data_IF_731565526118
#
_entry.id   IF_731565526118
#
_cell.length_a   1.000
_cell.length_b   1.000
_cell.length_c   1.000
_cell.angle_alpha   90.00
_cell.angle_beta   90.00
_cell.angle_gamma   90.00
#
_symmetry.space_group_name_H-M   'P 1'
#
loop_
_entity.id
_entity.type
_entity.pdbx_description
1 polymer ?
#
# COMPACT_ATOMS: atom_id res chain seq x y z
N UNK A 1 1.17 17.78 4.99
CA UNK A 1 1.84 16.24 4.66
C UNK A 1 0.91 15.31 5.05
N UNK A 2 0.17 14.80 4.12
CA UNK A 2 -0.95 14.14 4.72
C UNK A 2 0.01 12.68 5.26
N UNK A 3 -0.99 11.71 5.86
CA UNK A 3 -0.20 10.34 6.63
C UNK A 3 -0.81 9.77 5.19
N UNK A 4 -1.56 9.88 4.27
CA UNK A 4 -1.81 8.90 3.16
C UNK A 4 -0.44 8.31 2.48
N UNK A 5 0.84 9.50 2.36
CA UNK A 5 2.02 9.08 1.69
C UNK A 5 2.97 7.99 2.56
N UNK A 6 2.46 8.04 3.74
CA UNK A 6 3.09 7.27 4.79
C UNK A 6 2.92 5.68 5.10
N UNK A 7 1.64 5.09 4.23
CA UNK A 7 1.58 3.63 4.08
C UNK A 7 1.43 3.13 2.55
N UNK A 8 0.98 3.85 1.65
CA UNK A 8 1.72 3.63 0.09
C UNK A 8 3.18 3.20 0.68
N UNK A 9 3.68 3.92 1.35
CA UNK A 9 5.17 3.51 1.51
C UNK A 9 5.69 2.08 2.39
N UNK A 10 4.75 1.32 3.18
CA UNK A 10 5.16 -0.03 3.33
C UNK A 10 4.81 -0.93 2.54
N UNK A 11 4.18 -0.79 1.20
CA UNK A 11 4.54 -2.12 0.51
C UNK A 11 5.59 -1.54 -0.69
N UNK A 12 5.98 -0.31 -0.60
CA UNK A 12 6.88 0.29 -1.42
C UNK A 12 8.20 -0.03 -0.87
N UNK A 13 8.16 -0.20 0.75
CA UNK A 13 9.60 -0.34 1.35
C UNK A 13 9.90 -2.05 1.90
N UNK A 14 8.92 -3.02 1.08
CA UNK A 14 9.16 -4.18 1.41
C UNK A 14 9.17 -4.41 -0.05
N UNK A 15 9.19 -3.51 -1.01
CA UNK A 15 9.67 -3.62 -2.41
C UNK A 15 10.65 -4.74 -2.86
N UNK A 16 12.37 -4.06 -2.04
CA UNK A 16 13.35 -4.58 -2.25
C UNK A 16 13.68 -6.11 -1.76
N UNK A 17 12.38 -6.41 -0.96
CA UNK A 17 12.58 -8.04 -0.48
C UNK A 17 11.80 -8.68 -1.16
N UNK A 18 11.29 -9.12 -1.92
CA UNK A 18 10.91 -9.45 -3.16
C UNK A 18 12.12 -9.64 -3.98
N UNK A 19 12.23 -8.26 -4.83
CA UNK A 19 13.42 -8.41 -5.86
C UNK A 19 14.45 -8.88 -5.22
N UNK A 20 14.87 -9.25 -4.09
CA UNK A 20 16.05 -9.72 -3.10
C UNK A 20 15.75 -11.26 -3.12
N UNK A 21 14.73 -11.67 -2.93
CA UNK A 21 13.92 -13.06 -2.64
C UNK A 21 14.20 -13.77 -4.51
N UNK A 22 14.06 -12.83 -5.50
CA UNK A 22 14.25 -13.19 -6.86
C UNK A 22 15.87 -13.32 -7.34
N UNK A 23 16.58 -12.66 -7.32
CA UNK A 23 18.49 -12.48 -7.04
C UNK A 23 18.81 -13.43 -6.29
N UNK A 24 18.37 -13.72 -5.52
CA UNK A 24 18.94 -14.56 -4.30
C UNK A 24 18.92 -16.01 -4.84
N UNK A 25 17.39 -16.50 -4.91
CA UNK A 25 17.07 -17.46 -5.74
C UNK A 25 18.20 -17.46 -6.78
N UNK A 26 17.91 -17.00 -7.96
CA UNK A 26 19.28 -17.01 -9.37
C UNK A 26 20.48 -17.25 -8.97
N UNK A 27 20.93 -16.52 -7.54
CA UNK A 27 22.38 -16.42 -7.30
C UNK A 27 22.21 -18.00 -6.72
N UNK A 28 21.85 -18.35 -5.77
CA UNK A 28 21.57 -19.70 -4.94
C UNK A 28 21.49 -21.03 -6.38
N UNK A 29 21.01 -20.53 -7.57
CA UNK A 29 20.75 -21.69 -8.24
C UNK A 29 21.90 -22.12 -9.48
N UNK A 30 22.70 -20.57 -9.25
CA UNK A 30 24.58 -20.86 -10.18
C UNK A 30 25.05 -20.93 -9.03
N UNK A 31 25.30 -21.09 -8.22
CA UNK A 31 26.05 -21.30 -7.14
C UNK A 31 26.07 -23.06 -7.06
N UNK A 32 24.92 -23.37 -6.65
CA UNK A 32 24.97 -24.43 -7.01
C UNK A 32 25.13 -25.77 -8.03
N UNK A 33 24.76 -24.86 -9.15
CA UNK A 33 24.99 -25.76 -10.28
C UNK A 33 26.70 -25.32 -10.37
N UNK A 34 27.03 -24.78 -9.38
CA UNK A 34 28.73 -24.69 -9.81
C UNK A 34 29.66 -25.76 -9.12
N UNK A 35 28.70 -26.04 -7.95
CA UNK A 35 29.20 -26.93 -6.79
C UNK A 35 28.61 -28.24 -7.62
N UNK A 36 27.94 -28.31 -8.26
CA UNK A 36 27.57 -29.87 -8.96
C UNK A 36 28.97 -30.41 -9.53
N UNK A 37 29.18 -31.67 -9.33
CA UNK A 37 30.47 -32.12 -9.49
C UNK A 37 29.99 -33.23 -10.83
N UNK A 38 28.27 -33.98 -10.86
CA UNK A 38 27.83 -34.77 -11.96
C UNK A 38 27.61 -33.99 -12.99
N UNK A 39 28.05 -32.96 -13.33
CA UNK A 39 27.38 -32.25 -15.13
C UNK A 39 27.40 -32.60 -15.62
N UNK A 40 26.49 -33.15 -16.52
CA UNK A 40 26.73 -33.72 -18.26
C UNK A 40 26.80 -32.90 -19.31
N UNK A 41 26.40 -31.37 -19.13
CA UNK A 41 26.79 -30.14 -19.85
C UNK A 41 28.06 -29.07 -19.57
N UNK A 42 28.56 -28.35 -20.28
CA UNK A 42 29.54 -27.77 -20.22
C UNK A 42 28.92 -26.26 -19.17
N UNK A 43 29.93 -25.60 -18.53
CA UNK A 43 29.67 -24.59 -17.16
C UNK A 43 29.00 -23.28 -17.86
N UNK A 44 29.71 -22.99 -19.14
CA UNK A 44 29.82 -21.86 -19.63
C UNK A 44 27.98 -21.69 -20.15
N UNK A 45 27.56 -22.89 -20.43
CA UNK A 45 26.15 -23.08 -21.11
C UNK A 45 25.06 -22.03 -20.37
N UNK A 46 24.72 -22.79 -18.83
CA UNK A 46 23.91 -22.63 -18.13
C UNK A 46 23.91 -21.09 -17.64
N UNK A 47 25.69 -20.90 -17.13
CA UNK A 47 26.04 -19.13 -17.23
C UNK A 47 25.96 -17.96 -17.90
N UNK A 48 25.88 -18.63 -19.42
CA UNK A 48 26.10 -18.09 -20.57
C UNK A 48 23.92 -17.68 -19.93
N UNK A 49 23.30 -18.48 -20.03
CA UNK A 49 21.64 -18.35 -19.85
C UNK A 49 21.10 -17.51 -18.71
N UNK A 50 21.99 -18.12 -17.51
CA UNK A 50 21.96 -17.19 -16.24
C UNK A 50 21.79 -15.27 -16.63
N UNK A 51 23.16 -15.19 -17.60
CA UNK A 51 22.93 -13.89 -17.24
C UNK A 51 22.10 -13.49 -18.60
N UNK A 52 21.85 -14.04 -19.64
CA UNK A 52 20.71 -13.86 -20.59
C UNK A 52 19.56 -13.90 -19.76
N UNK A 53 19.13 -14.45 -18.68
CA UNK A 53 17.96 -14.43 -17.54
C UNK A 53 18.03 -12.65 -16.88
N UNK A 54 18.75 -12.71 -16.27
CA UNK A 54 19.07 -11.55 -15.31
C UNK A 54 19.13 -9.89 -16.33
N UNK A 55 19.86 -10.19 -17.67
CA UNK A 55 19.89 -9.09 -18.53
C UNK A 55 18.37 -8.72 -19.30
N UNK A 56 17.75 -9.60 -19.57
CA UNK A 56 16.72 -10.03 -20.05
C UNK A 56 15.16 -9.70 -18.96
N UNK A 57 15.62 -10.08 -17.72
CA UNK A 57 14.54 -9.75 -16.62
C UNK A 57 15.24 -7.77 -16.04
N UNK A 58 16.34 -7.78 -16.26
CA UNK A 58 16.74 -6.24 -15.99
C UNK A 58 16.13 -5.11 -16.86
N UNK A 59 16.24 -5.67 -18.22
CA UNK A 59 16.28 -4.67 -19.78
C UNK A 59 14.80 -4.66 -19.63
N UNK A 60 14.23 -5.66 -19.25
CA UNK A 60 12.25 -5.74 -19.33
C UNK A 60 11.51 -4.68 -18.15
N UNK A 61 12.26 -5.20 -17.38
CA UNK A 61 11.42 -4.19 -16.18
C UNK A 61 11.85 -2.85 -16.24
N UNK A 62 13.29 -2.66 -17.13
CA UNK A 62 13.02 -1.11 -17.18
C UNK A 62 12.55 -0.51 -18.34
N UNK A 63 12.18 -1.12 -19.53
CA UNK A 63 11.17 -0.76 -20.38
C UNK A 63 9.70 -0.80 -19.84
N UNK A 64 9.24 -2.15 -18.96
CA UNK A 64 7.96 -1.90 -18.74
C UNK A 64 7.79 -0.89 -18.07
N UNK A 65 8.54 -0.11 -17.26
CA UNK A 65 8.27 0.66 -15.70
C UNK A 65 9.38 1.73 -16.38
N UNK A 66 9.32 2.17 -17.35
CA UNK A 66 10.42 3.55 -17.75
C UNK A 66 9.70 4.78 -17.85
N UNK A 67 8.26 4.98 -17.59
CA UNK A 67 6.94 6.01 -17.77
C UNK A 67 6.60 6.68 -16.55
N UNK A 68 7.64 6.09 -15.10
CA UNK A 68 7.01 7.30 -14.03
C UNK A 68 6.42 6.52 -13.48
N UNK A 69 5.71 6.69 -11.85
CA UNK A 69 5.00 5.87 -11.04
C UNK A 69 3.53 5.80 -11.38
N UNK A 70 2.88 6.58 -12.70
CA UNK A 70 1.67 6.36 -13.12
C UNK A 70 1.23 4.60 -14.02
N UNK A 71 0.19 4.52 -13.14
CA UNK A 71 -0.36 3.09 -13.02
C UNK A 71 -0.83 2.49 -15.03
N UNK A 72 -0.33 3.44 -15.80
CA UNK A 72 -0.51 3.19 -17.58
C UNK A 72 0.74 2.08 -17.78
N UNK A 73 1.33 1.14 -17.12
CA UNK A 73 2.11 0.17 -17.28
C UNK A 73 1.92 -0.67 -18.15
N UNK A 74 2.25 -0.65 -19.50
CA UNK A 74 1.57 -1.59 -20.73
C UNK A 74 1.29 -3.32 -19.88
N UNK A 75 0.23 -3.79 -19.53
CA UNK A 75 0.14 -5.03 -19.14
C UNK A 75 0.54 -6.15 -19.91
N UNK A 76 0.54 -5.21 -20.97
CA UNK A 76 1.11 -6.54 -22.33
C UNK A 76 2.81 -6.72 -22.39
N UNK A 77 3.56 -6.08 -22.19
CA UNK A 77 4.80 -5.65 -22.04
C UNK A 77 5.59 -6.14 -20.86
N UNK A 78 4.70 -6.53 -19.18
CA UNK A 78 5.01 -6.86 -18.61
C UNK A 78 4.81 -8.69 -18.78
N UNK A 79 3.63 -8.77 -19.30
CA UNK A 79 3.23 -10.10 -19.56
C UNK A 79 4.53 -11.26 -20.20
N UNK A 80 5.08 -10.01 -21.61
CA UNK A 80 5.78 -11.06 -22.12
C UNK A 80 7.16 -11.00 -21.69
N UNK A 81 7.82 -9.81 -20.56
CA UNK A 81 8.81 -9.90 -19.77
C UNK A 81 8.94 -11.41 -18.89
N UNK A 82 7.37 -11.58 -18.39
CA UNK A 82 7.94 -12.69 -17.12
C UNK A 82 7.30 -13.92 -18.13
N UNK A 83 6.87 -13.96 -19.42
CA UNK A 83 6.73 -15.57 -20.11
C UNK A 83 8.34 -15.80 -20.26
N UNK A 84 9.22 -14.39 -21.20
CA UNK A 84 10.43 -14.83 -21.38
C UNK A 84 11.30 -15.38 -20.18
N UNK A 85 11.00 -14.86 -19.19
CA UNK A 85 11.43 -15.37 -18.01
C UNK A 85 10.98 -16.54 -17.31
N UNK A 86 9.93 -17.17 -17.21
CA UNK A 86 9.16 -18.37 -17.73
C UNK A 86 9.91 -19.21 -18.40
N UNK A 87 10.47 -18.80 -19.95
CA UNK A 87 11.24 -19.62 -20.63
C UNK A 87 12.45 -20.02 -21.05
N UNK A 88 13.02 -18.98 -20.46
CA UNK A 88 14.60 -18.59 -19.62
C UNK A 88 14.60 -19.75 -18.88
N UNK A 89 14.13 -19.73 -17.88
CA UNK A 89 13.83 -20.86 -16.72
C UNK A 89 13.54 -21.84 -16.97
N UNK A 90 12.72 -22.66 -17.74
CA UNK A 90 12.56 -23.57 -18.53
C UNK A 90 13.14 -23.82 -19.22
N UNK A 91 14.92 -23.18 -20.03
CA UNK A 91 15.74 -23.80 -21.03
C UNK A 91 16.67 -24.18 -19.59
N UNK A 92 16.38 -23.52 -18.50
CA UNK A 92 17.77 -23.53 -17.49
C UNK A 92 17.71 -24.93 -16.98
N UNK A 93 16.60 -24.63 -16.56
CA UNK A 93 15.99 -26.41 -15.57
C UNK A 93 16.70 -27.79 -16.05
N UNK A 94 15.65 -27.55 -17.36
CA UNK A 94 16.70 -28.76 -18.10
C UNK A 94 17.99 -29.11 -18.28
N UNK A 95 19.09 -27.82 -18.45
CA UNK A 95 20.30 -27.93 -18.62
C UNK A 95 20.95 -28.43 -16.71
N UNK A 96 20.43 -27.69 -15.58
CA UNK A 96 20.77 -28.23 -13.77
C UNK A 96 19.51 -28.07 -13.67
N UNK A 97 19.32 -28.98 -12.49
CA UNK A 97 17.76 -29.27 -11.51
C UNK A 97 17.99 -28.29 -10.49
N UNK A 98 19.11 -27.62 -10.69
CA UNK A 98 19.47 -26.26 -9.18
C UNK A 98 19.10 -25.15 -9.83
N UNK A 99 18.32 -25.14 -11.07
CA UNK A 99 17.55 -23.59 -11.23
C UNK A 99 15.72 -24.17 -10.78
N UNK A 100 15.22 -25.07 -9.90
CA UNK A 100 14.22 -24.86 -9.25
C UNK A 100 13.87 -24.10 -8.03
N UNK A 101 15.59 -23.15 -7.70
CA UNK A 101 14.97 -22.86 -6.82
C UNK A 101 15.00 -21.20 -7.62
N UNK A 102 14.78 -20.79 -8.25
CA UNK A 102 14.66 -19.69 -9.45
C UNK A 102 12.95 -19.75 -8.79
N UNK A 103 11.63 -20.59 -9.21
CA UNK A 103 10.57 -20.55 -8.84
C UNK A 103 10.15 -19.91 -7.72
N UNK A 104 10.70 -20.28 -6.45
CA UNK A 104 10.29 -19.04 -5.25
C UNK A 104 10.03 -17.59 -6.16
N UNK A 105 11.09 -17.61 -6.77
CA UNK A 105 11.22 -15.88 -7.12
C UNK A 105 10.66 -15.79 -8.02
N UNK A 106 10.20 -16.42 -9.47
CA UNK A 106 9.33 -16.27 -10.15
C UNK A 106 7.57 -16.00 -9.80
N UNK A 107 7.31 -17.24 -8.90
CA UNK A 107 6.02 -17.03 -8.22
C UNK A 107 5.86 -15.41 -7.59
N UNK A 108 6.75 -15.01 -6.90
CA UNK A 108 6.55 -13.41 -6.42
C UNK A 108 6.64 -12.34 -7.70
N UNK A 109 7.14 -12.79 -9.03
CA UNK A 109 7.34 -11.76 -10.03
C UNK A 109 5.66 -12.12 -10.57
N UNK A 110 5.46 -13.09 -10.81
CA UNK A 110 4.19 -13.29 -11.75
C UNK A 110 2.87 -12.21 -10.97
N UNK A 111 3.04 -12.53 -9.71
CA UNK A 111 1.32 -11.95 -8.83
C UNK A 111 1.92 -10.46 -8.61
N UNK A 112 3.34 -9.85 -8.60
CA UNK A 112 3.39 -8.23 -8.08
C UNK A 112 3.20 -7.39 -9.41
N UNK A 113 3.70 -7.88 -10.72
CA UNK A 113 4.13 -6.76 -12.09
C UNK A 113 2.77 -7.73 -12.65
N UNK A 114 1.94 -8.58 -12.73
CA UNK A 114 0.90 -8.68 -13.81
C UNK A 114 -0.36 -8.39 -13.31
N UNK A 115 -1.51 -7.45 -14.21
CA UNK A 115 -2.51 -7.60 -13.45
C UNK A 115 -2.67 -9.01 -12.95
N UNK A 116 -4.42 -9.57 -12.48
CA UNK A 116 -4.64 -10.68 -12.33
C UNK A 116 -4.95 -11.89 -13.03
N UNK A 117 -5.81 -11.28 -14.41
CA UNK A 117 -5.95 -12.12 -15.53
C UNK A 117 -4.81 -12.50 -16.19
N UNK A 118 -3.56 -12.05 -15.98
CA UNK A 118 -2.52 -11.91 -17.13
C UNK A 118 -1.92 -12.59 -16.07
N UNK A 119 -1.42 -12.83 -14.64
CA UNK A 119 -0.95 -13.31 -13.42
C UNK A 119 -1.71 -14.90 -13.53
N UNK A 120 -2.89 -14.90 -13.70
CA UNK A 120 -3.04 -16.46 -13.28
C UNK A 120 -2.93 -17.39 -14.84
N UNK A 121 -3.08 -16.52 -16.20
CA UNK A 121 -2.71 -17.24 -17.34
C UNK A 121 -0.70 -17.47 -17.30
N UNK A 122 0.19 -16.46 -16.29
CA UNK A 122 0.94 -16.63 -15.92
C UNK A 122 1.59 -17.70 -15.52
N UNK A 123 0.65 -17.83 -13.84
CA UNK A 123 0.89 -19.29 -13.43
C UNK A 123 0.61 -20.37 -14.16
N UNK A 124 -0.30 -20.25 -15.14
CA UNK A 124 -1.05 -21.74 -15.70
C UNK A 124 0.24 -21.74 -16.66
N UNK A 125 1.02 -21.15 -17.00
CA UNK A 125 1.91 -21.67 -17.91
C UNK A 125 2.89 -21.91 -17.38
N UNK A 126 3.43 -21.58 -16.57
CA UNK A 126 4.86 -22.16 -15.56
C UNK A 126 4.04 -23.15 -15.01
N UNK A 127 2.87 -23.03 -14.57
CA UNK A 127 2.24 -24.51 -13.32
C UNK A 127 2.63 -26.08 -15.03
N UNK A 128 1.90 -25.84 -15.89
CA UNK A 128 2.19 -26.19 -16.96
C UNK A 128 3.82 -26.87 -17.53
N UNK A 129 4.75 -25.80 -17.72
CA UNK A 129 6.18 -25.67 -17.67
C UNK A 129 6.93 -26.45 -16.89
N UNK A 130 6.24 -26.63 -15.47
CA UNK A 130 6.56 -27.31 -14.45
C UNK A 130 6.54 -28.87 -14.58
N UNK A 131 5.05 -29.19 -14.74
CA UNK A 131 4.47 -30.52 -14.83
C UNK A 131 5.10 -30.86 -15.99
N UNK A 132 5.21 -30.91 -16.56
CA UNK A 132 5.78 -31.02 -18.28
C UNK A 132 7.49 -31.69 -18.24
N UNK A 133 7.87 -30.38 -17.42
CA UNK A 133 9.73 -31.13 -17.13
C UNK A 133 9.58 -32.30 -16.68
N UNK A 134 9.17 -32.19 -15.05
CA UNK A 134 9.06 -33.44 -14.18
C UNK A 134 8.79 -34.38 -14.48
N UNK A 135 7.48 -34.60 -15.60
CA UNK A 135 7.25 -35.66 -16.36
C UNK A 135 8.45 -36.07 -17.37
N UNK A 136 8.99 -35.06 -17.87
CA UNK A 136 10.04 -35.98 -18.80
C UNK A 136 11.19 -36.42 -18.45
N UNK A 137 11.66 -35.59 -17.42
CA UNK A 137 12.87 -35.84 -16.58
C UNK A 137 12.55 -37.12 -15.78
N UNK A 138 11.09 -37.64 -15.45
CA UNK A 138 11.25 -38.89 -14.84
C UNK A 138 11.30 -40.01 -16.08
N UNK A 139 10.99 -39.12 -17.37
CA UNK A 139 10.73 -40.57 -18.35
C UNK A 139 9.23 -41.17 -18.32
N UNK A 140 8.39 -40.40 -18.08
CA UNK A 140 7.08 -40.77 -17.64
C UNK A 140 5.93 -40.02 -18.82
N UNK A 141 4.44 -40.95 -18.48
CA UNK A 141 3.88 -40.15 -19.85
C UNK A 141 2.92 -39.54 -18.63
N UNK A 142 2.30 -37.93 -19.46
CA UNK A 142 1.22 -37.66 -18.64
C UNK A 142 0.29 -38.21 -18.52
N UNK A 143 -0.31 -38.57 -17.20
CA UNK A 143 -1.74 -39.17 -17.05
C UNK A 143 -2.57 -38.75 -15.71
N UNK A 144 -3.42 -38.80 -15.69
CA UNK A 144 -4.62 -38.58 -14.42
C UNK A 144 -3.88 -39.50 -13.27
N UNK A 145 -3.41 -40.29 -13.58
CA UNK A 145 -3.27 -41.04 -12.41
C UNK A 145 -1.76 -40.86 -11.60
N UNK A 146 -0.86 -40.16 -12.34
CA UNK A 146 0.29 -39.72 -11.51
C UNK A 146 0.03 -38.83 -10.61
N UNK A 147 0.10 -38.78 -9.29
CA UNK A 147 0.03 -38.04 -8.16
C UNK A 147 1.09 -36.50 -8.48
N UNK A 148 2.17 -36.63 -8.78
CA UNK A 148 2.71 -35.47 -9.66
C UNK A 148 1.98 -33.96 -10.51
N UNK A 149 1.24 -34.55 -11.64
CA UNK A 149 0.48 -33.56 -12.31
C UNK A 149 -0.47 -32.89 -11.21
N UNK A 150 -1.26 -33.64 -9.92
CA UNK A 150 -2.19 -33.08 -9.33
C UNK A 150 -1.72 -32.46 -7.89
N UNK A 151 -0.46 -32.43 -7.68
CA UNK A 151 0.69 -31.99 -6.63
C UNK A 151 0.55 -30.17 -7.44
N UNK A 152 1.20 -30.20 -8.48
CA UNK A 152 1.59 -29.08 -9.23
C UNK A 152 0.21 -28.46 -9.59
N UNK A 153 -1.00 -29.18 -9.75
CA UNK A 153 -1.89 -28.34 -10.31
C UNK A 153 -2.54 -27.84 -9.07
N UNK A 154 -2.22 -28.64 -7.99
CA UNK A 154 -3.06 -27.85 -6.66
C UNK A 154 -2.13 -26.81 -5.64
N UNK A 155 -0.57 -27.07 -6.04
CA UNK A 155 0.58 -25.88 -6.10
C UNK A 155 -0.33 -24.79 -6.87
N UNK A 156 0.02 -24.92 -8.10
CA UNK A 156 -0.71 -23.79 -8.84
C UNK A 156 -2.04 -23.09 -8.83
N UNK A 157 -2.89 -23.99 -8.70
CA UNK A 157 -4.68 -23.27 -8.25
C UNK A 157 -4.09 -22.74 -6.98
N UNK A 158 -3.59 -23.32 -5.74
CA UNK A 158 -3.43 -22.72 -4.70
C UNK A 158 -2.80 -21.26 -4.59
N UNK A 159 -1.80 -21.24 -5.66
CA UNK A 159 -0.76 -20.24 -6.10
C UNK A 159 -1.73 -18.83 -6.16
N UNK A 160 -2.36 -19.57 -7.00
CA UNK A 160 -4.07 -18.02 -8.24
C UNK A 160 -4.37 -17.56 -6.48
N UNK A 161 -5.21 -18.71 -5.98
CA UNK A 161 -6.29 -18.56 -4.89
C UNK A 161 -5.51 -17.28 -3.87
N UNK A 162 -4.45 -17.72 -3.53
CA UNK A 162 -3.53 -17.08 -2.58
C UNK A 162 -2.97 -15.46 -3.02
N UNK A 163 -2.98 -15.80 -4.66
CA UNK A 163 -2.72 -13.83 -5.11
C UNK A 163 -3.63 -13.48 -5.02
N UNK A 164 -4.72 -13.36 -5.58
CA UNK A 164 -5.69 -12.96 -5.81
C UNK A 164 -6.37 -12.62 -4.16
N UNK A 165 -6.70 -13.29 -3.58
CA UNK A 165 -7.24 -12.91 -1.60
C UNK A 165 -5.97 -11.92 -1.56
N UNK A 166 -4.61 -12.32 -1.51
CA UNK A 166 -4.01 -11.38 -1.00
C UNK A 166 -3.94 -9.98 -1.81
N UNK A 167 -4.21 -9.68 -2.93
CA UNK A 167 -4.62 -8.90 -4.07
C UNK A 167 -6.03 -7.94 -3.24
N UNK A 168 -6.70 -8.70 -3.21
CA UNK A 168 -8.39 -8.33 -2.79
C UNK A 168 -8.07 -7.95 -1.23
N UNK A 169 -7.33 -8.30 0.07
CA UNK A 169 -7.25 -8.05 1.12
C UNK A 169 -6.21 -6.24 1.02
N UNK A 170 -5.30 -6.45 0.08
CA UNK A 170 -4.37 -5.02 0.32
C UNK A 170 -5.34 -3.86 0.07
N UNK A 171 -6.49 -4.14 -1.24
CA UNK A 171 -7.50 -3.34 -1.94
C UNK A 171 -8.17 -2.37 -0.75
N UNK A 172 -8.64 -3.48 -0.22
CA UNK A 172 -9.60 -3.61 1.10
C UNK A 172 -9.25 -2.76 1.87
N UNK A 173 -7.30 -3.21 2.60
CA UNK A 173 -6.99 -2.03 3.13
C UNK A 173 -6.93 -0.80 2.77
N UNK A 174 -6.23 -0.11 1.32
CA UNK A 174 -6.36 0.57 0.95
C UNK A 174 -7.99 1.38 1.41
N UNK A 175 -8.89 1.09 0.77
CA UNK A 175 -10.11 1.35 0.90
C UNK A 175 -10.84 1.69 2.60
N UNK A 176 -10.64 1.06 2.97
CA UNK A 176 -10.61 1.30 4.99
C UNK A 176 -10.06 2.09 5.25
N UNK A 177 -8.78 2.42 4.64
CA UNK A 177 -8.08 3.60 5.40
C UNK A 177 -8.43 5.00 4.77
N UNK A 178 -8.53 4.65 3.52
CA UNK A 178 -9.39 6.70 2.26
C UNK A 178 -10.41 6.32 3.88
N UNK A 179 -11.38 5.72 3.83
CA UNK A 179 -12.45 6.57 4.82
C UNK A 179 -12.39 6.56 5.62
N UNK A 180 -11.53 5.94 6.49
CA UNK A 180 -10.86 6.41 7.77
C UNK A 180 -10.35 8.13 8.10
N UNK A 181 -9.58 8.13 7.18
CA UNK A 181 -8.63 9.58 7.33
C UNK A 181 -9.91 10.82 6.01
N UNK A 182 -11.15 10.25 5.56
CA UNK A 182 -12.24 11.12 5.15
C UNK A 182 -13.07 11.22 6.68
N UNK A 183 -13.40 9.91 7.24
CA UNK A 183 -14.03 10.03 9.04
C UNK A 183 -13.15 11.06 10.02
N UNK A 184 -11.74 11.46 9.75
CA UNK A 184 -11.31 12.15 10.66
C UNK A 184 -11.27 13.54 10.24
N UNK A 185 -10.85 13.83 8.81
CA UNK A 185 -10.95 15.18 8.14
C UNK A 185 -12.29 16.07 8.68
N UNK A 186 -14.11 14.82 8.53
CA UNK A 186 -15.05 15.25 8.75
C UNK A 186 -15.57 15.14 9.82
N UNK A 187 -14.59 14.79 10.51
CA UNK A 187 -14.70 14.79 12.61
C UNK A 187 -13.96 16.37 12.83
N UNK A 188 -13.22 16.69 12.11
CA UNK A 188 -12.27 17.91 12.55
C UNK A 188 -12.70 19.13 12.09
N UNK A 189 -13.69 19.13 11.03
CA UNK A 189 -14.59 19.83 10.53
C UNK A 189 -15.75 20.46 11.77
N UNK A 190 -16.53 19.11 11.87
CA UNK A 190 -17.67 19.22 12.90
C UNK A 190 -17.14 20.12 14.24
N UNK A 191 -15.94 19.16 14.29
CA UNK A 191 -15.27 19.86 15.68
C UNK A 191 -15.25 21.48 15.24
N UNK A 192 -14.41 21.72 14.44
CA UNK A 192 -14.52 23.59 14.16
C UNK A 192 -15.29 24.17 14.02
N UNK A 193 -16.60 23.47 13.56
CA UNK A 193 -17.89 24.19 13.21
C UNK A 193 -18.56 24.03 14.88
N UNK A 194 -18.60 23.25 15.37
CA UNK A 194 -19.29 23.70 17.03
C UNK A 194 -18.30 24.25 17.90
N UNK A 195 -17.18 24.53 17.84
CA UNK A 195 -16.37 25.69 18.59
C UNK A 195 -16.96 26.88 17.89
N UNK A 196 -17.24 27.85 17.01
CA UNK A 196 -17.63 28.72 16.40
C UNK A 196 -18.96 28.96 16.79
N UNK A 197 -19.37 28.26 16.89
CA UNK A 197 -20.84 27.89 17.01
C UNK A 197 -21.00 28.27 18.82
N UNK A 198 -20.73 27.76 19.55
CA UNK A 198 -20.32 27.57 21.08
C UNK A 198 -20.06 29.37 21.38
N UNK A 199 -18.93 29.78 20.50
CA UNK A 199 -17.98 30.93 20.47
C UNK A 199 -19.48 32.04 19.96
N UNK A 200 -20.10 31.95 19.48
CA UNK A 200 -21.20 32.57 18.74
C UNK A 200 -22.26 33.39 19.79
N UNK A 201 -22.70 31.54 20.34
CA UNK A 201 -23.69 31.33 21.83
C UNK A 201 -23.22 32.46 22.85
N UNK A 202 -22.16 32.07 23.31
CA UNK A 202 -21.29 32.51 24.12
C UNK A 202 -21.27 34.18 24.65
N UNK A 203 -20.98 34.28 22.98
CA UNK A 203 -20.96 35.96 22.93
C UNK A 203 -22.48 36.79 22.85
N UNK A 204 -23.11 35.64 22.74
CA UNK A 204 -24.36 36.43 22.46
C UNK A 204 -24.89 36.23 23.98
N UNK A 205 -24.60 35.91 24.68
CA UNK A 205 -24.98 35.09 26.01
C UNK A 205 -24.48 36.37 27.05
N UNK A 206 -23.38 36.71 27.05
CA UNK A 206 -21.97 37.75 27.29
C UNK A 206 -22.65 39.45 27.18
N UNK A 207 -23.11 39.63 25.78
CA UNK A 207 -24.21 40.92 25.41
C UNK A 207 -25.20 40.98 25.81
N UNK A 208 -25.81 40.21 26.34
CA UNK A 208 -27.07 40.18 27.28
C UNK A 208 -27.07 40.57 28.54
N UNK A 209 -26.14 40.10 29.29
CA UNK A 209 -25.24 40.05 30.97
C UNK A 209 -24.33 41.37 31.08
N UNK A 210 -23.78 41.90 29.91
CA UNK A 210 -23.46 42.93 30.43
C UNK A 210 -24.41 43.88 29.82
N UNK A 211 -24.97 44.06 28.99
CA UNK A 211 -26.46 45.06 29.09
C UNK A 211 -27.31 45.05 30.23
N UNK A 212 -27.98 43.65 30.62
CA UNK A 212 -28.39 43.74 32.20
C UNK A 212 -27.95 44.86 33.00
N UNK A 213 -26.24 44.19 33.20
CA UNK A 213 -25.76 44.72 34.10
C UNK A 213 -25.38 46.44 34.06
N UNK A 214 -24.96 46.85 33.16
CA UNK A 214 -24.56 48.25 32.23
C UNK A 214 -26.37 49.02 33.31
N UNK A 215 -27.35 47.99 32.50
CA UNK A 215 -29.06 48.94 32.86
C UNK A 215 -29.54 48.88 33.90
N UNK A 216 -28.64 47.99 35.17
CA UNK A 216 -28.98 48.18 36.66
C UNK A 216 -28.02 49.08 36.61
N UNK A 217 -26.77 49.10 36.37
CA UNK A 217 -25.46 50.47 37.23
C UNK A 217 -26.08 51.36 36.86
N UNK A 218 -26.77 51.84 35.53
CA UNK A 218 -27.03 53.35 35.21
C UNK A 218 -28.65 53.64 35.95
N UNK A 219 -29.73 52.49 36.21
CA UNK A 219 -30.59 53.05 37.12
C UNK A 219 -30.21 53.04 38.91
N UNK A 220 -29.13 52.35 39.34
CA UNK A 220 -28.32 52.66 40.89
C UNK A 220 -27.84 54.34 40.39
N UNK A 221 -27.05 54.63 39.36
CA UNK A 221 -26.35 55.94 39.31
C UNK A 221 -27.16 57.18 39.41
N UNK A 222 -28.78 56.91 39.08
CA UNK A 222 -29.70 57.94 38.89
C UNK A 222 -30.50 57.63 39.99
N UNK A 223 -31.01 56.81 40.86
CA UNK A 223 -31.17 56.53 42.13
C UNK A 223 -30.22 57.27 43.10
N UNK A 224 -29.11 57.64 43.01
CA UNK A 224 -28.16 57.96 43.89
C UNK A 224 -27.80 59.80 43.52
N UNK A 225 -27.77 59.93 42.40
CA UNK A 225 -27.96 61.51 41.94
C UNK A 225 -29.21 61.98 42.48
N UNK A 226 -30.52 61.01 42.49
CA UNK A 226 -31.93 61.28 42.84
C UNK A 226 -32.12 61.91 44.13
N UNK A 227 -31.34 60.99 45.01
CA UNK A 227 -31.11 61.25 46.31
C UNK A 227 -29.90 62.06 47.06
N UNK A 228 -29.10 62.33 46.65
CA UNK A 228 -28.12 63.41 46.74
C UNK A 228 -28.56 65.20 46.45
N UNK A 229 -29.83 65.32 44.75
CA UNK A 229 -30.32 66.46 44.85
C UNK A 229 -31.67 66.67 46.08
N UNK A 230 -32.14 65.59 46.26
CA UNK A 230 -32.65 65.92 47.29
C UNK A 230 -32.26 66.36 48.97
N UNK A 231 -30.99 65.93 48.86
CA UNK A 231 -30.54 66.16 50.37
C UNK A 231 -29.52 67.39 50.43
N UNK A 232 -29.64 68.30 49.16
CA UNK A 232 -29.48 69.96 49.03
C UNK A 232 -30.40 70.52 49.56
N UNK A 233 -30.53 71.40 50.87
CA UNK A 233 -31.23 72.20 51.37
C UNK A 233 -31.34 73.56 50.53
N UNK A 234 -32.57 73.96 50.50
CA UNK A 234 -33.38 75.48 49.65
C UNK A 234 -32.67 76.68 50.18
N UNK A 235 -31.77 76.41 51.34
CA UNK A 235 -31.80 77.86 52.60
C UNK A 235 -29.68 77.96 51.98
N UNK A 236 -29.73 78.97 51.69
CA UNK A 236 -28.11 79.70 51.35
C UNK A 236 -27.32 80.36 52.86
N UNK A 237 -27.97 79.96 53.85
CA UNK A 237 -27.44 80.34 55.65
C UNK A 237 -26.91 79.12 55.92
N UNK A 238 -26.92 78.21 55.62
CA UNK A 238 -26.89 76.90 56.45
C UNK A 238 -25.07 76.16 56.23
N UNK A 239 -24.82 76.68 54.56
CA UNK A 239 -23.52 75.91 54.17
C UNK A 239 -22.36 76.36 54.57
N UNK A 240 -22.40 77.01 55.79
CA UNK A 240 -21.04 77.79 56.52
C UNK A 240 -20.43 76.99 58.16
N UNK A 241 -21.45 75.88 58.18
CA UNK A 241 -20.66 74.77 59.45
C UNK A 241 -20.70 73.17 58.75
N UNK A 242 -19.69 73.22 58.21
CA UNK A 242 -19.20 71.96 58.25
C UNK A 242 -17.86 71.81 57.40
#
# INVERSE_FOLDING_TARGET
>A
MSTNQQQADVWIKWDWLWTTIFYSSIAISALLMLVDDDREQPVWQPLVLTAVLLLWHWGGQRLAYRGGQDREARPYVQFIVIVGDIALWFVLVNLSPAYYFVLAGLFSQIFRHLPIPYAIAATMLLTAAIIYEQISDAGQSISWDNPVVWIYLFAGASSILLGVWMSAIINQSTQRRQLIEQLETTQAELATAKRHEGMLEERQRLAREIHDTLAQGFTSIVMHLEAAEQAIPDDPATMQKH
#
